data_IF_153641217529
#
_entry.id   IF_153641217529
#
_cell.length_a   1.000
_cell.length_b   1.000
_cell.length_c   1.000
_cell.angle_alpha   90.00
_cell.angle_beta   90.00
_cell.angle_gamma   90.00
#
_symmetry.space_group_name_H-M   'P 1'
#
loop_
_entity.id
_entity.type
_entity.pdbx_description
1 polymer ?
#
# COMPACT_ATOMS: atom_id res chain seq x y z
N UNK A 1 -9.54 10.73 10.44
CA UNK A 1 -8.33 11.56 9.94
C UNK A 1 -7.07 10.37 10.07
N UNK A 2 -6.38 9.88 9.15
CA UNK A 2 -4.95 9.16 9.39
C UNK A 2 -3.84 10.16 8.84
N UNK A 3 -3.71 10.50 10.47
CA UNK A 3 -2.32 11.68 10.27
C UNK A 3 -1.08 10.47 10.90
N UNK A 4 -0.42 10.54 10.15
CA UNK A 4 1.10 10.65 10.99
C UNK A 4 1.47 10.55 12.12
N UNK A 5 1.78 9.08 12.73
CA UNK A 5 2.04 9.40 14.08
C UNK A 5 2.84 9.55 14.70
N UNK A 6 3.32 10.30 15.87
CA UNK A 6 4.14 11.60 15.80
C UNK A 6 5.69 11.26 15.76
N UNK A 7 6.16 9.47 15.52
CA UNK A 7 7.04 8.82 14.98
C UNK A 7 7.13 8.17 14.11
N UNK A 8 6.57 8.19 13.59
CA UNK A 8 5.71 7.32 12.07
C UNK A 8 6.59 7.54 10.89
N UNK A 9 7.72 6.55 10.75
CA UNK A 9 8.20 6.65 9.27
C UNK A 9 7.25 6.77 7.83
N UNK A 10 7.58 7.58 7.00
CA UNK A 10 6.71 7.79 5.43
C UNK A 10 6.20 5.75 5.16
N UNK A 11 7.26 5.02 5.26
CA UNK A 11 7.47 4.13 5.07
C UNK A 11 5.95 3.08 5.91
N UNK A 12 6.31 3.09 7.23
CA UNK A 12 5.35 2.80 8.48
C UNK A 12 4.14 2.94 7.92
N UNK A 13 3.86 4.47 7.91
CA UNK A 13 2.58 5.38 7.57
C UNK A 13 2.11 4.55 6.51
N UNK A 14 2.65 4.75 5.46
CA UNK A 14 1.96 3.76 3.92
C UNK A 14 1.68 2.27 4.32
N UNK A 15 2.24 1.41 5.05
CA UNK A 15 2.28 0.31 5.33
C UNK A 15 0.83 0.30 6.34
N UNK A 16 0.80 1.01 7.32
CA UNK A 16 -0.74 0.73 7.90
C UNK A 16 -1.56 1.15 7.20
N UNK A 17 -1.65 2.66 6.19
CA UNK A 17 -2.91 2.86 5.65
C UNK A 17 -3.03 1.98 4.66
N UNK A 18 -2.32 1.42 3.37
CA UNK A 18 -2.74 0.37 2.52
C UNK A 18 -2.96 -0.82 3.44
N UNK A 19 -2.82 -1.14 4.24
CA UNK A 19 -3.26 -2.08 4.98
C UNK A 19 -4.67 -1.98 5.44
N UNK A 20 -4.81 -0.68 6.18
CA UNK A 20 -6.38 -0.41 6.44
C UNK A 20 -7.22 0.16 5.36
N UNK A 21 -6.56 0.58 4.10
CA UNK A 21 -7.64 0.08 3.25
C UNK A 21 -8.07 -1.52 2.36
N UNK A 22 -7.32 -2.13 2.63
CA UNK A 22 -7.05 -3.91 2.61
C UNK A 22 -8.06 -4.41 3.48
N UNK A 23 -8.25 -3.87 4.56
CA UNK A 23 -9.01 -5.03 5.78
C UNK A 23 -10.43 -3.94 5.60
N UNK A 24 -10.58 -2.59 4.96
CA UNK A 24 -11.72 -2.08 5.36
C UNK A 24 -12.54 -2.03 3.33
N UNK A 25 -11.86 -3.15 2.44
CA UNK A 25 -12.38 -3.49 1.69
C UNK A 25 -12.41 -2.40 0.39
N UNK A 26 -11.99 -1.34 0.71
CA UNK A 26 -11.45 0.13 -0.26
C UNK A 26 -10.47 -0.44 -1.08
N UNK A 27 -9.67 -1.10 -1.02
CA UNK A 27 -8.56 -1.91 -2.01
C UNK A 27 -9.51 -3.37 -2.23
N UNK A 28 -10.37 -3.48 -2.78
CA UNK A 28 -10.99 -5.03 -3.48
C UNK A 28 -9.74 -5.57 -4.24
N UNK A 29 -9.91 -7.17 -3.15
CA UNK A 29 -9.22 -8.59 -3.97
C UNK A 29 -9.21 -8.41 -5.60
N UNK A 30 -8.33 -8.75 -6.54
CA UNK A 30 -8.78 -8.78 -7.99
C UNK A 30 -8.56 -7.23 -8.70
N UNK A 31 -8.86 -5.75 -7.71
CA UNK A 31 -8.62 -4.41 -8.30
C UNK A 31 -6.88 -4.59 -8.33
N UNK A 32 -6.67 -3.79 -9.58
CA UNK A 32 -5.26 -3.79 -10.00
C UNK A 32 -4.82 -2.19 -9.50
N UNK A 33 -3.96 -1.62 -9.13
CA UNK A 33 -3.90 -0.58 -8.49
C UNK A 33 -2.47 -0.42 -8.46
N UNK A 34 -1.99 0.82 -9.08
CA UNK A 34 -0.20 0.91 -9.46
C UNK A 34 0.36 1.71 -8.40
N UNK A 35 1.70 1.57 -8.26
CA UNK A 35 2.19 1.82 -6.66
C UNK A 35 2.57 3.66 -6.38
N UNK A 36 2.19 3.94 -8.24
CA UNK A 36 2.25 5.69 -8.59
C UNK A 36 0.95 6.12 -7.93
N UNK A 37 -0.51 5.32 -8.04
CA UNK A 37 -1.64 6.02 -7.76
C UNK A 37 -1.55 5.77 -5.95
N UNK A 38 -1.14 5.00 -5.42
CA UNK A 38 -0.99 4.37 -3.76
C UNK A 38 -0.07 5.59 -3.30
N UNK A 39 1.03 5.94 -3.97
CA UNK A 39 1.81 7.39 -3.96
C UNK A 39 1.04 8.94 -3.78
N UNK A 40 0.41 8.85 -4.61
CA UNK A 40 -0.65 9.92 -5.23
C UNK A 40 -1.49 10.16 -3.82
N UNK A 41 -1.93 8.99 -3.97
CA UNK A 41 -3.40 9.19 -2.74
C UNK A 41 -3.04 9.15 -1.58
N UNK A 42 -1.68 8.74 -1.33
CA UNK A 42 -0.93 8.71 0.56
C UNK A 42 -0.52 10.20 0.60
N UNK A 43 -0.09 10.95 -0.51
CA UNK A 43 0.71 12.37 -0.91
C UNK A 43 2.21 11.70 -0.22
N UNK A 44 2.91 10.56 -0.30
CA UNK A 44 3.99 10.29 0.21
C UNK A 44 4.86 10.06 -1.67
N UNK A 45 6.18 10.00 -1.30
CA UNK A 45 7.11 9.53 -2.01
C UNK A 45 7.04 7.97 -3.05
N UNK A 46 7.01 7.49 -4.07
CA UNK A 46 7.21 6.35 -4.32
C UNK A 46 7.97 5.64 -3.52
N UNK A 47 9.11 5.66 -2.96
CA UNK A 47 10.36 4.87 -2.64
C UNK A 47 9.48 4.25 -0.79
N UNK A 48 8.74 5.35 -0.15
CA UNK A 48 8.27 4.58 1.49
C UNK A 48 7.35 3.93 0.76
N UNK A 49 6.25 3.79 -0.55
CA UNK A 49 5.42 3.47 -0.44
C UNK A 49 5.61 1.76 -1.37
N UNK A 50 6.48 1.82 -2.18
CA UNK A 50 7.06 0.44 -2.79
C UNK A 50 7.87 -0.22 -1.51
N UNK A 51 8.93 0.14 -0.58
CA UNK A 51 8.85 -0.30 0.37
C UNK A 51 7.72 -1.40 1.29
N UNK A 52 6.50 -0.19 1.09
CA UNK A 52 5.36 -0.75 2.17
C UNK A 52 4.69 -2.08 1.32
N UNK A 53 4.84 -2.04 0.66
CA UNK A 53 4.06 -2.72 -0.38
C UNK A 53 4.43 -4.19 -0.79
N UNK A 54 6.45 -4.41 -0.65
CA UNK A 54 7.08 -5.32 -0.72
C UNK A 54 6.93 -5.59 0.76
N UNK A 55 6.65 -5.43 2.14
CA UNK A 55 6.47 -5.89 3.19
C UNK A 55 4.78 -6.41 3.08
N UNK A 56 3.95 -5.55 2.65
CA UNK A 56 2.53 -6.36 2.43
C UNK A 56 2.65 -7.31 1.81
N UNK A 57 3.35 -7.73 0.59
CA UNK A 57 3.72 -9.10 -0.69
C UNK A 57 4.03 -9.73 0.43
N UNK A 58 4.93 -9.63 1.58
CA UNK A 58 5.33 -10.83 2.09
C UNK A 58 4.91 -11.00 3.31
N UNK A 59 3.68 -10.55 3.35
CA UNK A 59 2.79 -11.22 4.56
C UNK A 59 1.62 -11.61 4.01
N UNK A 60 1.89 -11.39 2.63
CA UNK A 60 0.75 -12.46 1.88
C UNK A 60 -0.62 -11.32 1.26
N UNK A 61 -0.71 -10.34 1.93
CA UNK A 61 -1.93 -8.98 1.24
C UNK A 61 -1.81 -8.47 0.00
N UNK A 62 -0.64 -8.69 -0.81
CA UNK A 62 -0.87 -8.82 -1.96
C UNK A 62 0.34 -9.25 -2.90
N UNK A 63 0.00 -9.56 -4.23
CA UNK A 63 1.28 -9.83 -5.19
C UNK A 63 1.60 -8.90 -6.93
N UNK A 64 3.08 -8.49 -6.70
CA UNK A 64 2.85 -7.75 -8.03
C UNK A 64 3.00 -8.84 -9.53
N UNK A 65 1.90 -8.16 -10.36
CA UNK A 65 1.76 -8.82 -11.57
C UNK A 65 2.50 -8.11 -12.33
N UNK A 66 2.97 -9.20 -13.46
CA UNK A 66 4.20 -8.02 -13.99
C UNK A 66 3.23 -7.25 -15.04
N UNK A 67 4.26 -6.05 -15.07
CA UNK A 67 4.23 -4.60 -15.41
C UNK A 67 3.41 -3.86 -14.73
N UNK A 68 3.73 -3.43 -13.68
CA UNK A 68 3.75 -1.84 -12.59
C UNK A 68 2.35 -2.12 -11.81
N UNK A 69 1.55 -3.47 -11.95
CA UNK A 69 0.19 -3.77 -11.74
C UNK A 69 0.41 -4.05 -10.15
N UNK A 70 -0.10 -4.17 -9.55
CA UNK A 70 -0.36 -4.63 -7.92
C UNK A 70 -1.80 -5.22 -7.98
N UNK A 71 -1.48 -6.77 -7.24
CA UNK A 71 -2.87 -7.43 -7.70
C UNK A 71 -3.48 -8.14 -5.83
N UNK A 72 -4.50 -7.37 -5.42
CA UNK A 72 -4.47 -7.91 -4.57
C UNK A 72 -5.50 -9.26 -3.57
N UNK A 73 -4.50 -9.92 -2.76
CA UNK A 73 -4.88 -11.19 -2.56
C UNK A 73 -5.96 -11.43 -1.30
N UNK A 74 -6.99 -11.24 -1.20
CA UNK A 74 -7.56 -11.80 -0.05
C UNK A 74 -8.78 -12.42 -0.80
#
# INVERSE_FOLDING_TARGET
MMEPKHRENSRDFAYRVIREMIVNMELTPGSKVSETELASLLNLSRTPVREALIDLEKVGLLKFCHKKNIHFIY
#
